data_IF_587745839881
#
_entry.id   IF_587745839881
#
_cell.length_a   1.000
_cell.length_b   1.000
_cell.length_c   1.000
_cell.angle_alpha   90.00
_cell.angle_beta   90.00
_cell.angle_gamma   90.00
#
_symmetry.space_group_name_H-M   'P 1'
#
loop_
_entity.id
_entity.type
_entity.pdbx_description
1 polymer ?
#
# COMPACT_ATOMS: atom_id res chain seq x y z
N UNK A 1 -19.40 8.69 16.45
CA UNK A 1 -18.68 7.32 16.08
C UNK A 1 -17.42 8.05 15.78
N UNK A 2 -16.58 7.23 16.40
CA UNK A 2 -14.80 7.85 15.87
C UNK A 2 -14.76 6.31 14.27
N UNK A 3 -14.06 7.24 13.32
CA UNK A 3 -14.04 5.60 12.51
C UNK A 3 -12.91 4.72 13.05
N UNK A 4 -12.28 4.61 13.90
CA UNK A 4 -11.69 3.80 14.79
C UNK A 4 -12.92 2.68 15.38
N UNK A 5 -13.67 3.02 15.83
CA UNK A 5 -14.90 2.39 16.18
C UNK A 5 -15.85 1.69 14.96
N UNK A 6 -15.52 2.26 13.57
CA UNK A 6 -16.54 1.89 13.03
C UNK A 6 -15.67 0.62 11.62
N UNK A 7 -14.13 0.79 11.64
CA UNK A 7 -13.23 0.09 11.55
C UNK A 7 -13.48 -1.35 12.32
N UNK A 8 -13.38 -1.11 13.39
CA UNK A 8 -13.67 -2.23 14.76
C UNK A 8 -14.95 -3.00 14.57
N UNK A 9 -15.84 -1.68 14.10
CA UNK A 9 -17.38 -2.42 13.59
C UNK A 9 -17.22 -3.67 12.48
N UNK A 10 -16.40 -2.82 11.36
CA UNK A 10 -16.13 -3.40 9.51
C UNK A 10 -15.65 -4.71 10.06
N UNK A 11 -14.36 -5.10 10.74
CA UNK A 11 -13.54 -6.23 11.05
C UNK A 11 -14.74 -6.74 11.68
N UNK A 12 -15.13 -6.31 12.64
CA UNK A 12 -16.16 -7.53 13.37
C UNK A 12 -17.16 -7.96 12.64
N UNK A 13 -17.55 -7.25 11.82
CA UNK A 13 -18.79 -7.55 10.40
C UNK A 13 -18.76 -8.66 9.73
N UNK A 14 -17.00 -8.24 9.46
CA UNK A 14 -16.63 -9.27 8.28
C UNK A 14 -16.67 -10.93 9.02
N UNK A 15 -15.47 -10.78 10.34
CA UNK A 15 -15.68 -11.79 10.66
C UNK A 15 -17.00 -12.61 11.08
N UNK A 16 -17.95 -12.33 11.59
CA UNK A 16 -19.07 -12.64 11.67
C UNK A 16 -19.60 -13.22 10.17
N UNK A 17 -19.54 -12.18 9.52
CA UNK A 17 -19.96 -12.50 7.86
C UNK A 17 -19.44 -14.48 7.42
N UNK A 18 -18.16 -14.32 8.01
CA UNK A 18 -17.26 -15.34 7.38
C UNK A 18 -17.42 -16.57 8.32
N UNK A 19 -18.05 -16.45 9.78
CA UNK A 19 -18.20 -17.96 10.49
C UNK A 19 -19.61 -17.90 10.39
N UNK A 20 -20.55 -17.03 9.63
CA UNK A 20 -21.43 -17.28 9.16
C UNK A 20 -21.77 -18.08 7.87
N UNK A 21 -20.79 -18.16 7.20
CA UNK A 21 -20.79 -18.72 6.13
C UNK A 21 -20.30 -20.44 6.05
N UNK A 22 -19.31 -20.47 7.00
CA UNK A 22 -18.84 -21.57 7.28
C UNK A 22 -19.95 -22.23 8.07
N UNK A 23 -21.04 -22.15 8.71
CA UNK A 23 -22.04 -22.65 9.66
C UNK A 23 -22.95 -22.75 8.47
N UNK A 24 -23.12 -21.54 7.33
CA UNK A 24 -24.27 -22.40 6.50
C UNK A 24 -23.63 -23.57 5.78
N UNK A 25 -22.32 -23.58 5.24
CA UNK A 25 -21.85 -24.79 4.58
C UNK A 25 -21.70 -26.47 5.55
N UNK A 26 -21.78 -26.15 7.14
CA UNK A 26 -22.19 -26.93 7.94
C UNK A 26 -23.46 -27.68 7.98
N UNK A 27 -24.51 -26.75 7.95
CA UNK A 27 -26.07 -26.34 7.67
C UNK A 27 -26.29 -27.26 6.70
N UNK A 28 -25.91 -26.86 5.54
CA UNK A 28 -26.35 -27.63 3.90
C UNK A 28 -25.80 -28.47 3.26
N UNK A 29 -24.86 -29.10 4.00
CA UNK A 29 -24.11 -30.36 3.71
C UNK A 29 -23.74 -31.10 4.56
N UNK A 30 -23.59 -30.93 5.53
CA UNK A 30 -23.19 -32.31 7.11
C UNK A 30 -23.74 -32.32 7.44
N UNK A 31 -24.82 -31.94 7.81
CA UNK A 31 -26.07 -32.22 8.64
C UNK A 31 -27.88 -32.08 8.17
N UNK A 32 -28.54 -32.79 8.46
CA UNK A 32 -29.41 -33.23 8.48
C UNK A 32 -30.83 -32.22 8.88
N UNK A 33 -31.24 -31.88 7.78
CA UNK A 33 -32.76 -31.01 8.11
C UNK A 33 -33.40 -30.98 9.66
N UNK A 34 -33.71 -32.22 9.96
CA UNK A 34 -34.36 -32.35 10.83
C UNK A 34 -33.44 -32.93 12.01
N UNK A 35 -32.70 -32.24 12.46
CA UNK A 35 -31.79 -32.36 13.66
C UNK A 35 -32.35 -31.22 14.45
N UNK A 36 -32.17 -31.57 15.71
CA UNK A 36 -31.61 -30.29 17.21
C UNK A 36 -30.52 -29.35 16.90
N UNK A 37 -29.02 -30.07 16.08
CA UNK A 37 -28.03 -29.50 15.79
C UNK A 37 -28.53 -28.38 14.45
N UNK A 38 -29.46 -28.92 13.19
CA UNK A 38 -29.74 -27.96 12.65
C UNK A 38 -30.88 -26.77 12.91
N UNK A 39 -31.68 -27.21 13.57
CA UNK A 39 -32.46 -25.86 14.36
C UNK A 39 -31.40 -25.00 15.20
N UNK A 40 -30.83 -25.59 15.93
CA UNK A 40 -29.62 -24.47 16.68
C UNK A 40 -28.93 -23.65 16.01
N UNK A 41 -28.17 -23.80 14.56
CA UNK A 41 -27.92 -23.64 14.16
C UNK A 41 -28.30 -22.71 13.35
N UNK A 42 -29.42 -22.79 12.51
CA UNK A 42 -30.09 -21.78 12.17
C UNK A 42 -31.18 -20.56 12.78
N UNK A 43 -31.09 -20.92 14.08
CA UNK A 43 -31.13 -19.77 15.74
C UNK A 43 -29.99 -19.15 15.42
N UNK A 44 -29.16 -19.53 15.34
CA UNK A 44 -27.53 -19.23 16.12
C UNK A 44 -27.03 -17.98 14.35
N UNK A 45 -27.22 -18.77 13.39
CA UNK A 45 -27.33 -18.07 12.03
C UNK A 45 -27.59 -16.42 11.91
N UNK A 46 -29.27 -16.85 12.14
CA UNK A 46 -30.29 -16.00 12.31
C UNK A 46 -29.88 -14.50 13.36
N UNK A 47 -29.62 -15.14 14.66
CA UNK A 47 -28.83 -14.07 15.86
C UNK A 47 -27.95 -13.08 14.66
N UNK A 48 -26.69 -13.79 14.35
CA UNK A 48 -25.50 -13.12 13.76
C UNK A 48 -26.47 -11.94 12.50
N UNK A 49 -27.11 -12.46 12.16
CA UNK A 49 -27.55 -11.83 10.88
C UNK A 49 -28.26 -10.57 11.32
N UNK A 50 -28.92 -10.45 12.40
CA UNK A 50 -29.03 -9.43 13.26
C UNK A 50 -28.34 -8.55 13.47
N UNK A 51 -27.29 -9.19 14.53
CA UNK A 51 -26.34 -8.32 14.92
C UNK A 51 -25.35 -7.80 13.62
N UNK A 52 -24.96 -8.02 12.29
CA UNK A 52 -24.54 -7.73 11.01
C UNK A 52 -25.75 -6.37 10.63
N UNK A 53 -27.02 -6.02 10.78
CA UNK A 53 -27.63 -5.00 10.47
C UNK A 53 -27.47 -4.04 11.95
N UNK A 54 -27.62 -4.76 12.45
CA UNK A 54 -27.28 -3.40 13.67
C UNK A 54 -25.63 -2.34 13.03
N UNK A 55 -24.72 -3.38 13.59
CA UNK A 55 -23.19 -2.86 13.09
C UNK A 55 -23.65 -2.01 11.29
N UNK A 56 -24.00 -2.83 10.73
CA UNK A 56 -24.36 -1.66 9.51
C UNK A 56 -25.14 -0.27 9.55
N UNK A 57 -26.25 -0.57 10.71
CA UNK A 57 -26.95 0.89 10.67
C UNK A 57 -26.10 1.76 11.57
N UNK A 58 -25.26 1.04 12.37
CA UNK A 58 -24.20 2.05 12.89
C UNK A 58 -23.06 2.71 12.57
N UNK A 59 -22.64 2.13 11.24
CA UNK A 59 -21.74 2.24 10.25
C UNK A 59 -22.26 3.74 9.21
N UNK A 60 -23.09 3.19 9.05
CA UNK A 60 -24.04 4.35 8.04
C UNK A 60 -23.98 5.64 8.43
N UNK A 61 -24.35 5.91 10.04
CA UNK A 61 -25.00 7.06 10.46
C UNK A 61 -23.25 7.92 10.99
N UNK A 62 -22.42 7.31 10.66
CA UNK A 62 -21.06 8.22 10.41
C UNK A 62 -20.55 8.87 9.83
N UNK A 63 -20.92 10.37 9.77
CA UNK A 63 -19.93 11.23 8.50
C UNK A 63 -19.06 12.20 9.02
N UNK A 64 -17.84 11.11 8.88
CA UNK A 64 -16.36 11.78 9.56
C UNK A 64 -16.10 12.04 8.33
N UNK A 65 -14.89 13.04 8.21
CA UNK A 65 -13.87 13.66 6.93
C UNK A 65 -12.77 13.52 8.00
N UNK A 66 -12.23 12.44 8.41
CA UNK A 66 -10.93 12.46 8.88
C UNK A 66 -9.72 11.74 7.57
N UNK A 67 -8.68 11.94 7.39
CA UNK A 67 -7.68 11.68 6.33
C UNK A 67 -6.98 10.75 7.17
N UNK A 68 -7.23 9.16 7.51
CA UNK A 68 -6.17 8.11 8.15
C UNK A 68 -5.45 7.76 6.77
N UNK A 69 -4.30 7.45 7.24
CA UNK A 69 -3.19 7.39 6.22
C UNK A 69 -2.80 5.58 7.00
N UNK A 70 -2.81 4.23 5.81
CA UNK A 70 -2.28 2.97 6.94
C UNK A 70 -0.92 3.02 6.42
N UNK A 71 0.02 2.85 6.89
CA UNK A 71 1.26 2.03 7.34
C UNK A 71 1.56 0.85 7.61
N UNK A 72 1.65 -0.56 6.83
CA UNK A 72 2.24 -1.94 6.54
C UNK A 72 3.51 -1.49 7.42
N UNK A 73 3.05 -2.12 9.16
CA UNK A 73 4.76 -2.17 9.04
C UNK A 73 4.78 -3.31 9.85
N UNK A 74 6.04 -4.19 9.64
CA UNK A 74 6.56 -5.25 10.48
C UNK A 74 6.91 -5.30 11.75
N UNK A 75 5.94 -6.10 12.80
CA UNK A 75 5.64 -6.44 13.99
C UNK A 75 7.00 -5.90 14.73
N UNK A 76 7.98 -6.62 14.80
CA UNK A 76 9.23 -6.37 15.36
C UNK A 76 9.18 -4.49 15.06
N UNK A 77 9.13 -4.09 14.18
CA UNK A 77 9.38 -2.57 14.10
C UNK A 77 8.41 -1.98 14.80
N UNK A 78 7.02 -2.58 14.66
CA UNK A 78 6.35 -2.10 15.92
C UNK A 78 6.61 -1.61 17.48
N UNK A 79 6.70 -3.09 17.59
CA UNK A 79 7.16 -3.44 19.12
C UNK A 79 8.22 -2.57 19.17
N UNK A 80 9.28 -1.99 18.76
CA UNK A 80 10.17 -1.22 18.75
C UNK A 80 9.71 0.15 18.87
N UNK A 81 8.70 0.40 18.29
CA UNK A 81 8.06 2.04 18.07
C UNK A 81 7.41 2.16 19.30
N UNK A 82 6.58 1.12 19.87
CA UNK A 82 6.35 1.11 21.61
C UNK A 82 6.70 1.63 22.51
N UNK A 83 7.84 0.48 22.32
CA UNK A 83 8.82 0.93 23.39
C UNK A 83 9.42 2.28 23.39
N UNK A 84 9.76 2.86 22.21
CA UNK A 84 10.22 4.24 21.92
C UNK A 84 9.40 4.67 22.92
N UNK A 85 8.16 4.83 22.19
CA UNK A 85 7.34 6.06 22.87
C UNK A 85 6.69 6.06 24.21
N UNK A 86 7.00 4.98 24.78
CA UNK A 86 6.80 4.50 26.36
C UNK A 86 8.28 5.10 27.07
N UNK A 87 9.05 4.73 26.49
CA UNK A 87 10.35 5.24 26.86
C UNK A 87 10.10 6.90 27.08
N UNK A 88 10.12 7.36 25.93
CA UNK A 88 10.27 8.64 25.94
C UNK A 88 8.81 9.95 25.87
N UNK A 89 7.95 9.32 26.62
CA UNK A 89 6.51 9.93 26.53
C UNK A 89 6.12 10.80 25.75
N UNK A 90 6.12 10.83 24.42
CA UNK A 90 5.39 11.11 23.27
C UNK A 90 3.87 11.28 22.84
N UNK A 91 3.52 10.64 23.70
CA UNK A 91 1.57 10.18 24.09
C UNK A 91 1.24 9.36 22.84
N UNK A 92 0.79 9.80 21.78
CA UNK A 92 0.50 8.54 20.79
C UNK A 92 1.59 8.44 19.80
N UNK A 93 1.45 7.23 18.91
CA UNK A 93 2.02 6.65 17.83
C UNK A 93 2.36 7.49 17.12
N UNK A 94 1.51 8.56 16.58
CA UNK A 94 1.12 9.49 15.50
C UNK A 94 2.21 10.55 16.01
N UNK A 95 2.43 11.14 16.86
CA UNK A 95 3.19 12.27 17.61
C UNK A 95 4.00 12.07 17.85
N UNK A 96 4.60 10.42 17.92
CA UNK A 96 6.30 10.29 17.77
C UNK A 96 6.83 10.08 16.85
N UNK A 97 5.86 9.23 15.72
CA UNK A 97 6.27 9.60 13.78
C UNK A 97 6.61 10.79 13.49
N UNK A 98 5.60 11.37 13.87
CA UNK A 98 5.66 12.86 13.13
C UNK A 98 6.72 13.74 14.33
N UNK A 99 7.11 13.33 15.37
CA UNK A 99 8.38 14.14 16.20
C UNK A 99 9.49 13.46 15.51
N UNK A 100 9.93 11.82 14.96
CA UNK A 100 10.81 11.42 14.04
C UNK A 100 11.09 12.10 13.42
N UNK A 101 10.19 11.97 12.25
CA UNK A 101 9.81 12.91 10.86
C UNK A 101 10.85 14.22 10.55
N UNK A 102 10.48 15.05 11.84
CA UNK A 102 10.97 16.15 11.57
C UNK A 102 11.89 16.41 12.27
N UNK A 103 12.31 16.08 13.53
CA UNK A 103 13.52 16.14 13.95
C UNK A 103 14.96 15.24 13.21
N UNK A 104 14.53 14.65 12.26
CA UNK A 104 15.38 13.37 12.10
C UNK A 104 14.75 13.29 10.02
N UNK A 105 14.20 14.68 9.76
CA UNK A 105 14.14 14.90 8.38
C UNK A 105 15.22 15.04 7.27
N UNK A 106 16.26 15.72 7.95
CA UNK A 106 17.37 15.59 7.61
C UNK A 106 18.44 14.14 7.50
N UNK A 107 18.17 13.24 8.52
CA UNK A 107 18.59 12.26 8.24
C UNK A 107 17.84 11.01 7.64
N UNK A 108 16.34 11.50 6.68
CA UNK A 108 15.27 10.48 6.25
C UNK A 108 15.82 11.47 5.01
N UNK A 109 16.95 11.17 4.02
CA UNK A 109 17.99 12.06 3.26
C UNK A 109 17.14 12.55 1.91
N UNK A 110 16.34 14.08 2.18
CA UNK A 110 16.46 14.85 1.37
C UNK A 110 17.38 14.92 0.46
N UNK A 111 18.74 14.11 0.94
CA UNK A 111 19.67 13.76 -0.40
C UNK A 111 19.88 12.76 -1.13
N UNK A 112 18.90 12.43 -0.70
CA UNK A 112 18.96 11.12 -1.63
C UNK A 112 18.02 10.75 -2.61
N UNK A 113 16.17 11.81 -2.55
CA UNK A 113 15.61 11.35 -3.37
C UNK A 113 16.00 13.03 -4.62
N UNK A 114 15.51 12.52 -5.53
CA UNK A 114 15.51 12.97 -6.79
C UNK A 114 14.09 13.19 -7.25
N UNK A 115 13.79 14.41 -7.58
CA UNK A 115 12.65 14.88 -7.94
C UNK A 115 12.68 14.58 -9.77
N UNK A 116 11.80 13.99 -10.43
CA UNK A 116 11.58 13.08 -11.18
C UNK A 116 10.38 14.08 -12.15
N UNK A 117 10.35 14.01 -13.80
CA UNK A 117 9.66 14.25 -14.76
C UNK A 117 9.19 13.33 -15.79
N UNK A 118 8.33 13.25 -16.07
CA UNK A 118 8.04 12.02 -17.13
C UNK A 118 8.81 12.68 -18.16
N UNK A 119 9.27 11.43 -18.83
CA UNK A 119 9.78 11.16 -20.29
C UNK A 119 9.37 11.79 -21.14
N UNK A 120 10.00 12.21 -22.09
CA UNK A 120 9.65 13.31 -23.37
C UNK A 120 9.24 11.68 -24.73
N UNK A 121 8.84 10.87 -25.01
CA UNK A 121 8.43 9.74 -25.34
C UNK A 121 8.42 10.19 -26.71
N UNK A 122 8.65 9.47 -27.82
CA UNK A 122 7.83 9.39 -29.63
C UNK A 122 6.77 8.68 -29.19
N UNK A 123 5.41 8.79 -29.50
CA UNK A 123 3.96 8.29 -28.99
C UNK A 123 4.10 6.91 -29.53
N UNK A 124 4.98 6.68 -29.86
CA UNK A 124 4.55 4.75 -30.55
C UNK A 124 5.06 4.25 -28.77
N UNK A 125 6.16 4.48 -28.35
CA UNK A 125 6.66 3.83 -27.07
C UNK A 125 5.74 4.04 -25.98
N UNK A 126 4.75 5.10 -25.72
CA UNK A 126 3.91 5.62 -25.18
C UNK A 126 2.64 4.81 -25.23
N UNK A 127 2.67 4.60 -26.44
CA UNK A 127 1.37 3.47 -26.14
C UNK A 127 1.70 2.15 -25.79
N UNK A 128 2.95 1.53 -26.16
CA UNK A 128 3.54 0.78 -26.03
C UNK A 128 3.44 0.03 -24.26
N UNK A 129 4.01 1.01 -23.79
CA UNK A 129 3.89 1.20 -22.04
C UNK A 129 3.05 1.49 -21.43
N UNK A 130 1.53 1.73 -21.91
CA UNK A 130 0.65 2.31 -21.61
C UNK A 130 -0.06 0.88 -20.32
N UNK A 131 -0.07 0.06 -21.36
CA UNK A 131 -0.77 -1.33 -20.81
C UNK A 131 0.39 -2.29 -19.70
N UNK A 132 1.14 -1.48 -19.15
CA UNK A 132 2.27 -1.93 -18.20
C UNK A 132 2.83 -1.65 -17.14
N UNK A 133 2.96 -2.15 -15.95
CA UNK A 133 3.07 -1.30 -15.00
C UNK A 133 4.64 -0.50 -14.89
N UNK A 134 5.38 -0.39 -16.00
CA UNK A 134 7.29 0.00 -16.22
C UNK A 134 6.79 1.75 -17.13
N UNK A 135 7.37 2.32 -15.80
CA UNK A 135 7.14 3.94 -16.45
C UNK A 135 9.01 4.38 -16.56
N UNK A 136 8.92 4.99 -17.17
CA UNK A 136 10.55 6.00 -17.43
C UNK A 136 10.34 7.56 -17.35
N UNK A 137 10.77 8.12 -16.59
CA UNK A 137 11.60 9.47 -16.26
C UNK A 137 13.11 9.97 -16.63
N UNK A 138 12.81 10.96 -16.48
CA UNK A 138 14.24 12.05 -16.52
C UNK A 138 14.22 12.39 -15.56
N UNK A 139 15.31 12.78 -14.29
CA UNK A 139 15.59 13.78 -13.17
C UNK A 139 15.33 15.26 -13.60
N UNK A 140 15.01 16.20 -12.97
CA UNK A 140 14.97 17.88 -12.95
C UNK A 140 16.66 18.07 -13.05
N UNK A 141 16.47 17.62 -11.38
CA UNK A 141 18.40 18.62 -11.17
C UNK A 141 19.39 17.51 -10.99
N UNK A 142 20.80 17.73 -11.63
CA UNK A 142 21.85 16.66 -11.16
C UNK A 142 21.76 16.08 -9.74
N UNK A 143 21.89 14.73 -9.79
CA UNK A 143 22.15 14.09 -8.37
C UNK A 143 23.68 13.72 -8.34
N UNK A 144 24.50 13.54 -7.34
CA UNK A 144 25.72 13.01 -7.27
C UNK A 144 25.50 12.21 -8.44
N UNK A 145 25.23 10.93 -8.64
CA UNK A 145 25.59 9.97 -9.69
C UNK A 145 24.59 9.91 -10.54
N UNK A 146 23.59 10.52 -11.04
CA UNK A 146 23.13 10.57 -11.78
C UNK A 146 22.27 12.09 -12.81
N UNK A 147 22.16 11.96 -13.77
CA UNK A 147 22.33 13.25 -14.76
C UNK A 147 21.47 13.60 -15.08
N UNK A 148 20.95 14.75 -15.57
CA UNK A 148 19.57 14.78 -16.21
C UNK A 148 19.25 14.66 -17.33
N UNK A 149 20.47 13.63 -17.86
CA UNK A 149 19.93 12.65 -19.55
C UNK A 149 19.69 11.60 -18.81
N UNK A 150 20.04 11.10 -17.70
CA UNK A 150 19.92 9.75 -17.33
C UNK A 150 18.44 9.58 -17.59
N UNK A 151 18.04 8.05 -18.07
CA UNK A 151 16.68 7.21 -18.21
C UNK A 151 16.41 6.59 -16.65
N UNK A 152 15.81 6.83 -16.31
CA UNK A 152 15.34 5.76 -15.16
C UNK A 152 13.83 5.33 -15.16
N UNK A 153 14.28 3.90 -14.85
CA UNK A 153 13.18 2.69 -15.58
C UNK A 153 12.83 2.64 -14.17
N UNK A 154 11.21 2.50 -13.54
CA UNK A 154 10.91 2.39 -12.27
C UNK A 154 9.32 1.73 -12.37
N UNK A 155 8.51 1.46 -10.99
CA UNK A 155 7.59 0.90 -11.38
C UNK A 155 6.92 1.82 -10.12
N UNK A 156 5.17 2.29 -10.16
CA UNK A 156 4.47 3.16 -9.70
C UNK A 156 4.47 3.39 -8.03
N UNK A 157 4.66 1.96 -7.61
CA UNK A 157 5.02 1.51 -6.33
C UNK A 157 6.76 2.33 -5.33
N UNK A 158 7.32 2.80 -6.62
CA UNK A 158 8.35 3.28 -5.90
C UNK A 158 8.37 5.00 -6.31
N UNK A 159 7.12 5.47 -6.37
CA UNK A 159 7.01 7.04 -6.19
C UNK A 159 6.72 7.06 -4.80
N UNK A 160 7.37 8.59 -4.39
CA UNK A 160 6.95 9.36 -3.42
C UNK A 160 6.24 10.59 -3.87
N UNK A 161 5.44 10.87 -3.46
CA UNK A 161 4.39 11.92 -3.04
C UNK A 161 4.84 13.00 -2.09
N UNK A 162 5.19 14.17 -2.60
CA UNK A 162 5.62 15.42 -1.67
C UNK A 162 5.57 16.64 -2.06
N UNK A 163 4.48 17.60 -1.07
CA UNK A 163 4.29 18.64 -2.05
C UNK A 163 3.88 18.64 -3.92
N UNK A 164 3.04 17.82 -3.87
CA UNK A 164 2.17 17.50 -5.01
C UNK A 164 3.45 17.46 -6.36
N UNK A 165 4.39 16.91 -5.69
CA UNK A 165 5.97 16.66 -6.99
C UNK A 165 6.08 14.93 -6.43
N UNK A 166 7.06 14.84 -7.49
CA UNK A 166 7.08 13.06 -7.74
C UNK A 166 9.09 13.03 -7.23
N UNK A 167 8.96 12.17 -6.31
CA UNK A 167 10.39 11.95 -6.18
C UNK A 167 10.67 9.97 -6.22
N UNK A 168 11.71 9.81 -6.54
CA UNK A 168 12.86 8.62 -6.50
C UNK A 168 13.92 8.36 -5.25
N UNK A 169 13.67 7.49 -5.09
CA UNK A 169 14.77 7.30 -3.55
C UNK A 169 16.06 6.86 -4.76
N UNK A 170 17.59 7.45 -4.77
CA UNK A 170 18.54 6.85 -5.34
C UNK A 170 19.16 5.99 -4.95
N UNK A 171 19.34 5.33 -3.72
CA UNK A 171 19.74 4.63 -3.37
C UNK A 171 19.36 2.78 -3.36
N UNK A 172 18.16 3.08 -4.19
CA UNK A 172 17.02 2.38 -4.43
C UNK A 172 16.93 1.99 -6.07
N UNK A 173 17.91 2.40 -6.86
CA UNK A 173 18.40 3.11 -8.00
C UNK A 173 19.70 2.29 -8.45
N UNK A 174 19.99 1.18 -9.27
CA UNK A 174 20.95 0.73 -9.74
C UNK A 174 21.46 1.13 -11.46
N UNK A 175 22.52 1.35 -11.62
CA UNK A 175 22.54 1.72 -13.11
C UNK A 175 22.44 -0.08 -13.68
N UNK A 176 21.68 -0.51 -14.56
CA UNK A 176 21.87 -1.60 -15.95
C UNK A 176 22.04 -1.10 -17.28
N UNK A 177 22.32 -2.04 -18.18
CA UNK A 177 22.36 -1.77 -19.38
C UNK A 177 21.42 -2.48 -20.03
N UNK A 178 20.42 -1.69 -20.59
CA UNK A 178 19.72 -2.12 -21.81
C UNK A 178 19.56 -2.08 -23.10
N UNK A 179 19.93 -3.14 -23.77
CA UNK A 179 20.57 -2.64 -25.39
C UNK A 179 21.16 -2.01 -25.88
N UNK A 180 21.43 -1.22 -26.20
CA UNK A 180 22.38 0.03 -26.21
C UNK A 180 22.67 1.16 -25.30
N UNK A 181 21.79 1.35 -24.39
CA UNK A 181 21.64 2.16 -23.57
C UNK A 181 21.73 1.98 -22.46
N UNK A 182 22.08 2.74 -21.74
CA UNK A 182 22.21 2.83 -20.19
C UNK A 182 21.16 3.59 -19.66
N UNK A 183 20.40 2.57 -18.25
CA UNK A 183 19.46 3.04 -17.62
C UNK A 183 19.58 2.76 -15.90
N UNK A 184 18.89 4.29 -15.20
CA UNK A 184 18.96 3.53 -13.83
C UNK A 184 17.52 2.21 -14.00
N UNK A 185 17.95 1.67 -12.76
CA UNK A 185 16.87 0.98 -12.62
C UNK A 185 16.43 1.00 -10.89
N UNK A 186 15.32 1.02 -10.78
CA UNK A 186 14.75 0.72 -9.33
C UNK A 186 14.81 -1.13 -8.95
N UNK A 187 15.33 -1.05 -7.83
CA UNK A 187 15.42 -2.10 -7.57
C UNK A 187 14.21 -3.06 -6.91
N UNK A 188 13.13 -2.45 -7.07
CA UNK A 188 11.75 -3.21 -7.14
C UNK A 188 11.79 -4.15 -8.68
N UNK A 189 12.59 -4.00 -9.42
CA UNK A 189 11.84 -4.02 -10.77
C UNK A 189 12.95 -5.91 -11.32
N UNK A 190 12.10 -7.21 -11.63
CA UNK A 190 12.88 -7.88 -11.73
C UNK A 190 13.38 -8.11 -13.40
N UNK A 191 14.17 -9.32 -13.83
CA UNK A 191 14.82 -9.79 -15.01
C UNK A 191 13.70 -9.58 -15.86
N UNK A 192 12.37 -10.58 -15.14
CA UNK A 192 11.33 -10.51 -16.65
C UNK A 192 10.85 -8.93 -16.49
N UNK A 193 10.79 -8.01 -16.04
CA UNK A 193 9.99 -6.88 -16.36
C UNK A 193 11.70 -6.28 -17.20
N UNK A 194 12.66 -6.12 -16.82
CA UNK A 194 13.44 -5.71 -17.89
C UNK A 194 13.27 -6.16 -19.20
N UNK A 195 13.81 -7.73 -19.62
CA UNK A 195 13.22 -8.59 -20.94
C UNK A 195 11.83 -7.91 -21.45
N UNK A 196 10.76 -7.85 -20.65
CA UNK A 196 9.35 -7.06 -21.14
C UNK A 196 9.56 -5.62 -21.82
N UNK A 197 10.30 -5.07 -20.98
CA UNK A 197 10.66 -3.61 -21.12
C UNK A 197 11.40 -3.47 -22.73
N UNK A 198 12.75 -3.80 -22.85
CA UNK A 198 13.31 -4.01 -24.01
C UNK A 198 13.08 -4.37 -25.46
N UNK A 199 11.84 -5.50 -25.12
CA UNK A 199 10.87 -5.87 -26.42
C UNK A 199 10.12 -4.93 -26.39
N UNK A 200 9.13 -3.93 -25.58
CA UNK A 200 8.75 -2.84 -25.83
C UNK A 200 9.53 -1.08 -26.20
N UNK A 201 10.64 -1.44 -25.77
CA UNK A 201 11.61 0.03 -25.67
C UNK A 201 12.00 -0.11 -27.13
N UNK A 202 12.57 -1.10 -27.69
CA UNK A 202 13.47 -1.28 -28.88
C UNK A 202 12.83 -1.87 -30.26
N UNK A 203 11.63 -2.41 -30.22
CA UNK A 203 10.91 -3.39 -31.30
C UNK A 203 10.03 -1.99 -31.59
#
# INVERSE_FOLDING_TARGET
>A
MSIYDKEILELKKEIIVEVINELKNIKNFKIKANTKAYSELNKTISKWDLEINKIENNINSSNLNENYSFLKIERKTLESLINLNNRLKFGTLSELLESLTFNYEDVFSKDTLIEIKPFSFKKQIQLNLNNTNLYICEIIEESFDISVNDKILYKIEDILIYDNKEYLETKNLKRYPIGNEIFWISNNLTLADIDKFNSLYFY
#
